data_IF_033693454625
#
_entry.id   IF_033693454625
#
_cell.length_a   1.000
_cell.length_b   1.000
_cell.length_c   1.000
_cell.angle_alpha   90.00
_cell.angle_beta   90.00
_cell.angle_gamma   90.00
#
_symmetry.space_group_name_H-M   'P 1'
#
loop_
_entity.id
_entity.type
_entity.pdbx_description
1 polymer ?
#
# COMPACT_ATOMS: atom_id res chain seq x y z
N UNK A 1 -4.23 -0.14 -9.59
CA UNK A 1 -4.60 -1.53 -8.46
C UNK A 1 -3.41 -1.73 -8.19
N UNK A 2 -3.41 -2.08 -6.63
CA UNK A 2 -1.82 -1.99 -5.80
C UNK A 2 -2.19 -3.29 -4.85
N UNK A 3 -1.62 -4.23 -4.58
CA UNK A 3 -1.95 -5.51 -3.83
C UNK A 3 -0.20 -5.37 -2.71
N UNK A 4 -0.65 -5.31 -1.57
CA UNK A 4 0.47 -4.95 -0.13
C UNK A 4 1.24 -6.24 -0.26
N UNK A 5 1.52 -7.33 -0.76
CA UNK A 5 2.45 -8.09 -0.45
C UNK A 5 3.87 -8.01 -2.05
N UNK A 6 3.20 -7.15 -2.97
CA UNK A 6 3.80 -6.55 -3.76
C UNK A 6 4.59 -5.59 -3.09
N UNK A 7 4.62 -4.98 -2.61
CA UNK A 7 5.36 -3.67 -1.53
C UNK A 7 6.02 -3.78 -0.38
N UNK A 8 5.60 -4.97 0.46
CA UNK A 8 5.78 -5.34 1.81
C UNK A 8 6.65 -6.50 1.50
N UNK A 9 6.24 -7.52 0.89
CA UNK A 9 7.13 -8.60 1.18
C UNK A 9 8.72 -8.88 0.36
N UNK A 10 9.20 -9.65 1.31
CA UNK A 10 10.97 -9.90 0.95
C UNK A 10 10.83 -10.58 -0.77
N UNK A 11 10.16 -11.16 -1.10
CA UNK A 11 9.80 -11.91 -2.36
C UNK A 11 9.50 -10.88 -3.59
N UNK A 12 9.33 -10.00 -3.35
CA UNK A 12 8.59 -8.33 -4.26
C UNK A 12 9.83 -7.81 -4.15
N UNK A 13 9.05 -5.94 -3.34
CA UNK A 13 9.96 -4.73 -3.17
C UNK A 13 10.46 -4.75 -1.47
N UNK A 14 9.89 -6.11 -0.89
CA UNK A 14 10.43 -6.31 0.69
C UNK A 14 10.55 -4.65 1.48
N UNK A 15 9.88 -4.05 1.08
CA UNK A 15 9.81 -2.60 1.83
C UNK A 15 9.47 -2.67 3.53
N UNK A 16 8.95 -4.14 3.28
CA UNK A 16 8.38 -3.92 4.94
C UNK A 16 7.35 -2.51 4.81
N UNK A 17 6.71 -2.65 6.33
CA UNK A 17 5.69 -1.66 6.47
C UNK A 17 5.79 -0.05 7.00
N UNK A 18 6.87 -0.02 6.50
CA UNK A 18 7.63 1.63 7.16
C UNK A 18 7.42 2.82 5.79
N UNK A 19 8.10 3.84 5.83
CA UNK A 19 8.20 4.85 5.34
C UNK A 19 8.42 4.45 3.60
N UNK A 20 9.35 3.77 3.55
CA UNK A 20 9.48 3.28 1.96
C UNK A 20 8.37 2.89 1.58
N UNK A 21 7.40 2.23 2.05
CA UNK A 21 6.54 1.09 1.43
C UNK A 21 5.25 2.08 1.25
N UNK A 22 5.15 3.06 2.40
CA UNK A 22 3.96 4.37 2.18
C UNK A 22 4.18 5.22 0.93
N UNK A 23 5.07 5.60 0.54
CA UNK A 23 6.17 6.50 -0.55
C UNK A 23 5.59 5.26 -1.75
N UNK A 24 5.47 4.70 -1.82
CA UNK A 24 4.87 3.68 -2.75
C UNK A 24 3.83 3.78 -3.21
N UNK A 25 3.07 3.70 -2.33
CA UNK A 25 1.36 3.49 -2.46
C UNK A 25 0.87 5.19 -2.72
N UNK A 26 1.74 5.68 -1.74
CA UNK A 26 1.52 7.17 -1.93
C UNK A 26 1.55 7.69 -4.06
N UNK A 27 2.81 7.35 -4.25
CA UNK A 27 3.05 7.92 -5.62
C UNK A 27 2.11 7.28 -6.20
N UNK A 28 1.71 5.79 -6.19
CA UNK A 28 0.86 4.99 -7.05
C UNK A 28 -0.75 5.96 -7.22
N UNK A 29 -0.73 6.28 -5.61
CA UNK A 29 -2.44 6.98 -5.91
C UNK A 29 -2.30 8.10 -6.73
N UNK A 30 -1.33 9.54 -6.58
CA UNK A 30 -1.16 10.58 -6.59
C UNK A 30 -1.28 10.07 -8.26
N UNK A 31 -0.37 9.36 -8.75
CA UNK A 31 -0.64 9.03 -10.34
C UNK A 31 -1.97 8.43 -10.33
N UNK A 32 -2.81 7.84 -9.91
CA UNK A 32 -4.06 7.29 -10.69
C UNK A 32 -4.84 8.78 -10.53
N UNK A 33 -5.19 9.77 -9.12
CA UNK A 33 -5.51 10.67 -9.37
C UNK A 33 -5.21 11.36 -10.32
N UNK A 34 -4.31 11.74 -10.88
CA UNK A 34 -3.67 13.04 -12.13
C UNK A 34 -4.74 12.53 -13.21
N UNK A 35 -4.82 11.87 -12.72
CA UNK A 35 -5.72 11.24 -14.46
C UNK A 35 -7.00 10.82 -14.09
N UNK A 36 -7.71 11.29 -13.20
CA UNK A 36 -9.50 10.95 -12.74
C UNK A 36 -9.26 9.25 -12.55
N UNK A 37 -8.35 8.74 -12.35
CA UNK A 37 -8.63 7.12 -11.70
C UNK A 37 -8.67 6.52 -10.76
N UNK A 38 -9.38 5.39 -10.69
CA UNK A 38 -9.55 5.03 -8.81
C UNK A 38 -8.06 4.20 -8.83
N UNK A 39 -7.19 4.51 -7.51
CA UNK A 39 -6.53 3.77 -7.18
C UNK A 39 -7.24 2.76 -5.96
N UNK A 40 -7.09 1.64 -6.47
CA UNK A 40 -7.86 0.35 -5.88
C UNK A 40 -6.31 -0.43 -4.98
N UNK A 41 -6.95 -0.50 -3.71
CA UNK A 41 -6.07 -1.38 -2.67
C UNK A 41 -6.45 -2.99 -2.58
N UNK A 42 -5.52 -4.06 -3.12
CA UNK A 42 -6.00 -5.09 -2.56
C UNK A 42 -5.45 -5.77 -1.35
N UNK A 43 -5.92 -7.11 -0.89
CA UNK A 43 -5.26 -7.48 0.22
C UNK A 43 -5.57 -9.05 0.57
N UNK A 44 -4.91 -9.51 1.09
CA UNK A 44 -4.59 -11.03 1.25
C UNK A 44 -5.59 -10.92 2.47
N UNK A 45 -6.65 -11.73 2.96
CA UNK A 45 -7.33 -12.16 4.24
C UNK A 45 -6.46 -12.20 5.33
N UNK A 46 -5.69 -13.16 4.93
CA UNK A 46 -4.08 -13.16 5.99
C UNK A 46 -3.66 -12.18 6.54
N UNK A 47 -3.79 -11.12 5.40
CA UNK A 47 -2.80 -10.07 6.08
C UNK A 47 -3.75 -8.91 6.62
N UNK A 48 -3.06 -7.77 7.00
CA UNK A 48 -3.74 -6.54 7.83
C UNK A 48 -4.05 -7.23 9.06
N UNK A 49 -3.41 -8.30 9.65
CA UNK A 49 -3.33 -8.91 11.09
C UNK A 49 -2.35 -7.97 11.84
N UNK A 50 -1.44 -7.77 11.88
CA UNK A 50 -0.28 -7.07 12.18
C UNK A 50 -0.76 -5.68 12.66
N UNK A 51 -0.49 -5.12 13.62
CA UNK A 51 -0.89 -3.46 14.00
C UNK A 51 -0.09 -2.86 13.03
N UNK A 52 0.81 -2.85 12.35
CA UNK A 52 1.88 -2.19 11.42
C UNK A 52 1.52 -2.05 10.25
N UNK A 53 0.79 -3.45 9.59
CA UNK A 53 -0.20 -3.13 8.19
C UNK A 53 -1.37 -2.42 8.38
N UNK A 54 -1.83 -2.52 9.25
CA UNK A 54 -3.32 -1.82 9.63
C UNK A 54 -2.69 -0.15 9.85
N UNK A 55 -1.92 0.31 10.37
CA UNK A 55 -1.56 1.63 10.64
C UNK A 55 -0.63 2.06 8.66
N UNK A 56 -0.26 1.46 7.97
CA UNK A 56 0.34 2.06 6.97
C UNK A 56 -1.08 1.78 5.79
N UNK A 57 -2.41 0.94 6.51
CA UNK A 57 -3.46 1.15 5.19
C UNK A 57 -4.03 2.44 5.85
N UNK A 58 -4.21 2.49 7.12
CA UNK A 58 -4.55 3.74 7.58
C UNK A 58 -4.45 5.39 6.82
N UNK A 59 -2.78 4.73 6.69
CA UNK A 59 -2.07 5.96 6.65
C UNK A 59 -2.76 6.72 5.10
N UNK A 60 -2.37 5.02 4.02
CA UNK A 60 -2.47 5.47 2.35
C UNK A 60 -4.04 6.03 2.08
N UNK A 61 -5.45 5.79 3.34
CA UNK A 61 -6.54 5.71 2.68
C UNK A 61 -7.37 7.34 3.01
N UNK A 62 -6.52 7.43 4.62
CA UNK A 62 -6.13 9.33 4.63
C UNK A 62 -6.20 10.24 3.97
N UNK A 63 -5.07 9.87 3.47
CA UNK A 63 -4.58 10.89 2.19
C UNK A 63 -5.39 11.24 0.92
#
# INVERSE_FOLDING_TARGET
>A
IAMECSVIDERYMGLGTGEAAFEVFQSLKTACQQFQGDFTLLWHNSRLIEVEEQRLYERILRL
#
